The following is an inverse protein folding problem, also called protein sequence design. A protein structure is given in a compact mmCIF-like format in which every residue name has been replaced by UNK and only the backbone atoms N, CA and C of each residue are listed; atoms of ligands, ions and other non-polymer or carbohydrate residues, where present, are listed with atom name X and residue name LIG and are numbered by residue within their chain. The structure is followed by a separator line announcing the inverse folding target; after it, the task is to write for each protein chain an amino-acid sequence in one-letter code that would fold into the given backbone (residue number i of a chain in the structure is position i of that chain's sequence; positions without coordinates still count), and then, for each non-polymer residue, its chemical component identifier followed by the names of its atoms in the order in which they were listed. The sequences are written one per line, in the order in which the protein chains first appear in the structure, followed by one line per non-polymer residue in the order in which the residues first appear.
data_IF_847073193033
#
_entry.id   IF_847073193033
#
_cell.length_a   1.000
_cell.length_b   1.000
_cell.length_c   1.000
_cell.angle_alpha   90.00
_cell.angle_beta   90.00
_cell.angle_gamma   90.00
#
_symmetry.space_group_name_H-M   'P 1'
#
loop_
_entity.id
_entity.type
_entity.pdbx_description
1 polymer ?
#
# COMPACT_ATOMS: atom_id res chain seq x y z
N UNK A 1 16.02 19.64 -25.68
CA UNK A 1 16.73 19.72 -24.64
C UNK A 1 16.17 20.10 -23.52
N UNK A 2 15.39 21.69 -24.00
CA UNK A 2 14.65 21.40 -22.88
C UNK A 2 12.97 20.71 -22.81
N UNK A 3 12.64 19.81 -23.65
CA UNK A 3 12.07 18.73 -23.19
C UNK A 3 12.20 17.71 -22.65
N UNK A 4 13.65 17.39 -22.36
CA UNK A 4 13.96 16.51 -22.00
C UNK A 4 14.03 16.81 -20.18
N UNK A 5 14.44 17.98 -19.75
CA UNK A 5 14.39 18.33 -18.47
C UNK A 5 12.73 18.65 -17.95
N UNK A 6 12.27 19.09 -19.06
CA UNK A 6 10.17 18.96 -18.85
C UNK A 6 10.46 17.29 -17.95
N UNK A 7 10.41 16.47 -18.73
CA UNK A 7 9.90 15.15 -18.41
C UNK A 7 11.23 14.73 -17.13
N UNK A 8 12.20 15.41 -17.47
CA UNK A 8 13.02 14.63 -15.60
C UNK A 8 12.07 15.80 -14.66
N UNK A 9 11.61 16.91 -14.83
CA UNK A 9 11.22 17.88 -14.11
C UNK A 9 9.41 16.69 -13.44
N UNK A 10 8.95 16.83 -14.63
CA UNK A 10 7.50 16.27 -14.18
C UNK A 10 7.73 14.76 -13.54
N UNK A 11 8.33 13.96 -14.32
CA UNK A 11 8.79 12.67 -13.71
C UNK A 11 9.28 13.20 -12.06
N UNK A 12 9.74 13.93 -11.63
CA UNK A 12 10.19 14.13 -10.04
C UNK A 12 8.78 14.48 -9.26
N UNK A 13 7.75 15.21 -9.88
CA UNK A 13 6.88 16.38 -9.49
C UNK A 13 6.13 14.58 -9.22
N UNK A 14 6.02 13.22 -10.13
CA UNK A 14 5.08 12.34 -9.56
C UNK A 14 5.44 11.61 -8.71
N UNK A 15 6.94 12.04 -8.67
CA UNK A 15 7.39 10.86 -7.18
C UNK A 15 7.22 11.21 -5.75
N UNK A 16 7.16 12.80 -6.19
CA UNK A 16 6.43 13.85 -4.82
C UNK A 16 4.86 13.41 -4.96
N UNK A 17 3.87 13.02 -5.50
CA UNK A 17 3.06 12.84 -5.71
C UNK A 17 2.41 11.20 -5.07
N UNK A 18 3.24 10.37 -5.40
CA UNK A 18 3.79 9.10 -4.86
C UNK A 18 3.64 8.95 -3.33
N UNK A 19 4.98 9.88 -3.39
CA UNK A 19 5.32 9.58 -1.66
C UNK A 19 4.08 10.39 -0.77
N UNK A 20 3.34 11.39 -1.16
CA UNK A 20 2.53 12.13 -0.96
C UNK A 20 0.93 10.94 -0.33
N UNK A 21 0.75 10.18 -1.31
CA UNK A 21 -0.31 9.30 -1.28
C UNK A 21 -0.14 8.17 -0.55
N UNK A 22 1.21 7.92 -0.25
CA UNK A 22 1.56 6.94 0.76
C UNK A 22 1.72 7.68 2.04
N UNK A 23 1.90 9.04 2.33
CA UNK A 23 1.50 9.80 3.87
C UNK A 23 0.19 9.86 4.25
N UNK A 24 -0.88 10.39 3.13
CA UNK A 24 -1.78 11.06 3.33
C UNK A 24 -2.59 8.96 3.88
N UNK A 25 -2.28 8.11 3.37
CA UNK A 25 -2.80 7.23 4.16
C UNK A 25 -2.36 6.38 5.06
N UNK A 26 -0.91 6.60 5.19
CA UNK A 26 -1.12 6.11 6.97
C UNK A 26 -1.44 7.24 7.95
N UNK A 27 -1.25 8.55 7.48
CA UNK A 27 -2.28 10.02 8.48
C UNK A 27 -3.90 9.20 8.39
N UNK A 28 -4.59 8.66 7.57
CA UNK A 28 -5.82 8.56 8.24
C UNK A 28 -6.47 7.81 9.25
N UNK A 29 -6.94 8.19 10.32
CA UNK A 29 -7.28 7.33 11.51
C UNK A 29 -7.95 5.99 11.66
N UNK A 30 -6.78 4.76 11.59
CA UNK A 30 -7.26 3.67 11.95
C UNK A 30 -8.50 2.59 11.88
N UNK A 31 -9.89 3.41 11.27
CA UNK A 31 -10.79 2.56 11.26
C UNK A 31 -11.45 2.55 9.40
N UNK A 32 -11.48 3.52 9.02
CA UNK A 32 -11.84 4.22 7.75
C UNK A 32 -10.23 3.87 6.48
N UNK A 33 -9.13 4.05 7.27
CA UNK A 33 -7.88 3.67 6.40
C UNK A 33 -7.37 2.54 5.57
N UNK A 34 -8.54 1.25 6.37
CA UNK A 34 -8.04 -0.05 5.34
C UNK A 34 -9.37 -0.21 4.80
N UNK A 35 -10.63 0.39 4.61
CA UNK A 35 -11.13 0.19 3.40
C UNK A 35 -11.33 1.06 2.42
N UNK A 36 -10.25 1.73 2.27
CA UNK A 36 -9.97 2.61 1.07
C UNK A 36 -8.27 1.87 0.58
N UNK A 37 -8.25 0.83 1.16
CA UNK A 37 -6.84 0.15 0.46
C UNK A 37 -7.05 -0.10 -1.22
N UNK A 38 -7.81 -0.63 -1.52
CA UNK A 38 -8.18 -0.69 -2.86
C UNK A 38 -7.72 0.24 -3.60
N UNK A 39 -8.56 1.75 -3.39
CA UNK A 39 -8.22 3.04 -4.03
C UNK A 39 -6.74 3.47 -3.97
N UNK A 40 -6.01 3.01 -2.47
CA UNK A 40 -4.81 3.69 -1.97
C UNK A 40 -4.08 2.98 -3.39
N UNK A 41 -4.30 1.61 -3.32
CA UNK A 41 -3.11 0.71 -4.27
C UNK A 41 -3.35 0.94 -5.85
N UNK A 42 -4.41 1.30 -6.25
CA UNK A 42 -4.77 1.31 -7.63
C UNK A 42 -4.35 3.41 -7.84
N UNK A 43 -4.65 4.08 -7.16
CA UNK A 43 -3.74 5.54 -7.36
C UNK A 43 -2.26 5.67 -7.48
N UNK A 44 -1.61 4.54 -6.47
CA UNK A 44 -0.26 4.56 -6.59
C UNK A 44 0.18 3.81 -7.44
N UNK A 45 -0.60 2.73 -8.25
CA UNK A 45 -0.23 1.91 -9.45
C UNK A 45 -0.64 3.03 -10.94
N UNK A 46 -1.57 3.97 -10.43
CA UNK A 46 -1.94 4.64 -11.64
C UNK A 46 -0.50 5.89 -11.78
N UNK A 47 0.12 6.23 -10.73
CA UNK A 47 1.30 7.16 -10.51
C UNK A 47 2.19 6.57 -11.37
N UNK A 48 2.66 5.04 -11.19
CA UNK A 48 3.48 4.21 -11.33
C UNK A 48 3.55 4.55 -12.95
N UNK A 49 2.74 3.81 -13.47
CA UNK A 49 2.28 3.95 -15.10
C UNK A 49 2.25 5.35 -15.44
N UNK A 50 1.85 6.23 -15.20
CA UNK A 50 2.84 8.09 -15.31
C UNK A 50 4.17 7.57 -15.13
N UNK A 51 4.83 7.11 -14.43
CA UNK A 51 6.48 7.23 -14.74
C UNK A 51 6.98 6.71 -15.57
N UNK A 52 6.40 5.65 -15.29
CA UNK A 52 7.02 4.85 -16.68
C UNK A 52 6.94 5.16 -17.85
N UNK A 53 5.60 5.94 -18.14
CA UNK A 53 5.44 6.37 -19.01
C UNK A 53 6.40 7.82 -19.22
N UNK A 54 7.03 8.26 -18.74
CA UNK A 54 8.22 9.15 -18.92
C UNK A 54 9.36 9.07 -18.70
N UNK A 55 9.53 7.75 -18.55
CA UNK A 55 10.75 6.56 -19.01
C UNK A 55 10.71 6.56 -20.22
N UNK A 56 9.85 6.13 -20.54
CA UNK A 56 9.80 5.57 -22.04
C UNK A 56 10.21 6.99 -23.04
N UNK A 57 9.24 8.31 -22.20
CA UNK A 57 9.65 9.43 -23.51
C UNK A 57 11.05 10.21 -23.28
N UNK A 58 11.51 9.79 -21.82
CA UNK A 58 13.15 10.18 -21.67
C UNK A 58 13.84 9.27 -22.36
N UNK A 59 13.85 8.03 -22.60
CA UNK A 59 14.28 6.71 -23.18
C UNK A 59 14.43 7.52 -25.37
N UNK A 60 13.57 7.45 -25.37
CA UNK A 60 13.21 7.94 -26.49
C UNK A 60 13.76 8.85 -27.42
N UNK A 61 14.10 10.03 -26.08
CA UNK A 61 14.67 11.25 -26.48
C UNK A 61 16.05 10.97 -26.80
N UNK A 62 16.64 10.54 -25.86
CA UNK A 62 18.08 10.13 -25.89
C UNK A 62 18.49 9.22 -27.24
N UNK A 63 17.60 8.41 -27.20
CA UNK A 63 18.02 7.81 -28.80
C UNK A 63 18.09 8.16 -30.16
N UNK A 64 17.02 9.17 -29.95
CA UNK A 64 16.41 9.87 -31.52
C UNK A 64 17.57 11.02 -31.38
N UNK A 65 17.98 11.74 -30.65
CA UNK A 65 19.58 12.36 -30.59
C UNK A 65 20.75 12.04 -30.58
N UNK A 66 21.48 12.54 -31.12
CA UNK A 66 23.10 13.06 -30.74
C UNK A 66 23.15 14.22 -30.52
N UNK A 67 23.99 14.01 -29.28
CA UNK A 67 23.73 15.56 -28.43
C UNK A 67 24.99 16.30 -29.14
N UNK A 68 25.11 17.02 -29.19
CA UNK A 68 25.89 18.25 -29.85
C UNK A 68 26.60 18.45 -28.25
N UNK A 69 28.31 18.94 -28.34
CA UNK A 69 28.99 18.77 -26.77
C UNK A 69 28.43 19.83 -25.70
N UNK A 70 28.30 21.01 -26.84
CA UNK A 70 27.25 22.24 -26.44
C UNK A 70 26.36 22.57 -25.30
N UNK A 71 25.62 21.80 -25.90
CA UNK A 71 24.39 21.77 -25.03
C UNK A 71 24.37 20.47 -23.57
N UNK A 72 25.70 19.62 -24.00
CA UNK A 72 25.74 18.78 -22.87
C UNK A 72 26.48 19.33 -21.71
N UNK A 73 27.48 20.15 -21.97
CA UNK A 73 28.01 21.30 -20.75
C UNK A 73 26.65 22.00 -20.36
N UNK A 74 25.97 22.71 -20.97
CA UNK A 74 24.65 24.00 -20.57
C UNK A 74 23.78 22.94 -19.86
N UNK A 75 23.93 21.87 -19.80
CA UNK A 75 22.11 21.03 -19.48
C UNK A 75 22.56 19.78 -18.10
N UNK A 76 24.12 19.83 -18.42
CA UNK A 76 24.67 18.87 -17.03
C UNK A 76 24.20 19.20 -15.75
N UNK A 77 24.55 20.50 -15.20
CA UNK A 77 24.66 20.46 -13.79
C UNK A 77 23.13 20.26 -13.63
N UNK A 78 22.17 21.36 -14.16
CA UNK A 78 20.39 21.16 -14.42
C UNK A 78 20.31 19.47 -14.12
N UNK A 79 20.70 18.55 -15.01
CA UNK A 79 19.92 17.13 -15.12
C UNK A 79 20.50 16.17 -13.71
N UNK A 80 21.63 16.52 -13.24
CA UNK A 80 22.57 16.27 -12.35
C UNK A 80 21.84 16.57 -11.19
N UNK A 81 21.61 17.86 -10.37
CA UNK A 81 20.06 18.37 -9.74
C UNK A 81 19.00 17.47 -9.64
N UNK A 82 18.35 17.35 -10.86
CA UNK A 82 16.93 16.62 -10.84
C UNK A 82 17.37 14.90 -10.58
N UNK A 83 18.51 14.59 -11.23
CA UNK A 83 18.46 13.38 -10.70
C UNK A 83 18.75 12.92 -9.10
N UNK A 84 19.79 14.02 -8.52
CA UNK A 84 19.56 13.63 -7.12
C UNK A 84 18.50 13.92 -6.42
N UNK A 85 17.55 14.99 -6.77
CA UNK A 85 16.30 15.38 -6.26
C UNK A 85 15.49 13.63 -6.62
N UNK A 86 15.46 13.36 -7.26
CA UNK A 86 14.98 11.91 -7.70
C UNK A 86 15.63 10.56 -6.81
N UNK A 87 16.90 10.60 -6.86
CA UNK A 87 16.80 9.77 -5.51
C UNK A 87 17.16 10.10 -4.01
N UNK A 88 16.82 11.29 -3.58
CA UNK A 88 16.02 11.80 -2.59
C UNK A 88 14.70 11.19 -2.27
N UNK A 89 13.70 11.33 -3.44
CA UNK A 89 12.66 11.24 -3.05
C UNK A 89 12.62 9.34 -2.92
N UNK A 90 13.19 8.63 -3.94
CA UNK A 90 13.45 7.21 -4.22
C UNK A 90 13.42 6.40 -2.68
N UNK A 91 14.38 7.40 -1.73
CA UNK A 91 14.72 7.21 -0.78
C UNK A 91 14.02 7.13 0.69
N UNK A 92 13.37 8.65 0.60
CA UNK A 92 12.19 8.76 1.04
C UNK A 92 11.01 7.88 0.77
N UNK A 93 10.42 7.66 -0.03
CA UNK A 93 9.44 6.43 -0.65
C UNK A 93 9.81 4.81 0.06
N UNK A 94 10.80 4.33 -0.14
CA UNK A 94 11.25 2.87 0.33
C UNK A 94 11.09 3.25 1.74
N UNK A 95 11.55 4.07 2.58
CA UNK A 95 11.54 4.60 3.60
C UNK A 95 9.73 4.22 4.39
N UNK A 96 9.19 4.88 3.58
CA UNK A 96 7.59 4.91 3.74
C UNK A 96 6.77 3.94 3.61
N UNK A 97 7.64 3.14 2.72
CA UNK A 97 6.78 1.61 1.94
C UNK A 97 6.99 0.85 2.95
N UNK A 98 8.17 1.15 4.23
CA UNK A 98 8.63 -0.16 5.07
C UNK A 98 7.84 0.04 6.26
N UNK A 99 7.62 1.76 6.22
CA UNK A 99 6.66 2.22 7.78
C UNK A 99 5.28 1.66 7.02
N UNK A 100 4.75 1.62 6.01
CA UNK A 100 3.52 0.88 5.60
C UNK A 100 3.20 -0.60 5.37
N UNK A 101 4.28 -1.00 5.42
CA UNK A 101 3.92 -2.77 5.64
C UNK A 101 4.56 -3.40 6.54
N UNK A 102 5.32 -2.39 8.21
CA UNK A 102 4.96 -2.52 9.63
C UNK A 102 3.83 -2.32 9.89
N UNK A 103 3.07 -0.90 9.49
CA UNK A 103 1.50 -1.25 9.49
C UNK A 103 0.70 -2.05 9.46
N UNK A 104 0.62 -2.65 8.02
CA UNK A 104 0.11 -3.79 7.44
C UNK A 104 -0.09 -4.96 8.46
N UNK A 105 1.70 -5.17 8.59
CA UNK A 105 1.62 -6.66 9.60
C UNK A 105 1.06 -6.38 10.94
N UNK A 106 0.96 -5.27 11.46
CA UNK A 106 0.44 -5.23 13.07
C UNK A 106 -0.72 -5.61 12.75
N UNK A 107 -2.02 -4.44 11.46
CA UNK A 107 -3.12 -4.60 11.90
C UNK A 107 -3.66 -6.11 11.43
N UNK A 108 -3.09 -6.88 10.08
CA UNK A 108 -3.23 -8.39 10.43
C UNK A 108 -3.06 -9.53 11.51
N UNK A 109 -2.25 -9.31 12.01
CA UNK A 109 -1.59 -9.90 13.70
C UNK A 109 -2.78 -9.21 14.55
N UNK A 110 -3.54 -8.24 14.67
CA UNK A 110 -4.50 -7.52 15.33
C UNK A 110 -5.75 -8.09 15.33
N UNK A 111 -6.16 -8.24 13.75
CA UNK A 111 -7.23 -8.74 12.94
C UNK A 111 -7.20 -11.05 13.15
N UNK A 112 -6.11 -11.21 12.72
CA UNK A 112 -6.09 -12.40 13.82
C UNK A 112 -6.57 -13.02 14.86
N UNK A 113 -5.81 -12.52 15.85
CA UNK A 113 -6.31 -12.41 17.44
C UNK A 113 -7.49 -11.83 17.07
N UNK A 114 -8.35 -11.16 16.98
CA UNK A 114 -9.95 -10.92 17.00
C UNK A 114 -10.56 -11.97 16.72
N UNK A 115 -10.45 -12.56 15.69
CA UNK A 115 -11.09 -14.00 14.85
C UNK A 115 -10.61 -14.96 15.41
N UNK A 116 -9.72 -15.29 15.89
CA UNK A 116 -9.01 -16.45 17.30
C UNK A 116 -10.02 -16.16 19.05
N UNK A 117 -10.24 -14.70 18.79
CA UNK A 117 -11.06 -14.32 20.40
C UNK A 117 -12.90 -14.71 19.84
N UNK A 118 -13.02 -13.87 18.75
CA UNK A 118 -14.22 -14.32 18.60
C UNK A 118 -14.87 -15.78 17.96
N UNK A 119 -14.18 -16.21 17.55
CA UNK A 119 -14.06 -17.82 17.48
C UNK A 119 -14.25 -18.97 18.62
N UNK A 120 -13.17 -18.60 19.90
CA UNK A 120 -13.53 -19.33 20.52
C UNK A 120 -14.74 -18.53 21.58
N UNK A 121 -14.70 -17.71 21.90
CA UNK A 121 -16.43 -17.07 22.52
C UNK A 121 -17.36 -17.79 21.99
N UNK A 122 -17.47 -17.95 19.96
CA UNK A 122 -18.41 -18.78 20.07
C UNK A 122 -18.75 -20.10 20.34
N UNK A 123 -17.86 -20.67 20.42
CA UNK A 123 -17.78 -22.36 21.18
C UNK A 123 -17.76 -22.41 22.46
N UNK A 124 -17.86 -20.75 23.43
CA UNK A 124 -18.27 -21.03 24.93
C UNK A 124 -19.22 -21.02 24.95
N UNK A 125 -20.03 -19.99 24.06
CA UNK A 125 -21.71 -19.99 24.25
C UNK A 125 -22.60 -21.19 23.83
N UNK A 126 -21.73 -21.95 22.91
CA UNK A 126 -21.66 -23.32 22.04
C UNK A 126 -22.11 -24.19 23.70
N UNK A 127 -21.44 -24.38 24.04
CA UNK A 127 -21.21 -24.95 25.45
C UNK A 127 -21.81 -25.24 26.48
N UNK A 128 -21.96 -24.00 26.62
CA UNK A 128 -23.05 -23.12 27.67
C UNK A 128 -24.89 -23.57 27.32
N UNK A 129 -25.15 -23.51 25.73
CA UNK A 129 -26.53 -23.68 25.27
C UNK A 129 -26.51 -25.38 25.48
N UNK A 130 -25.31 -25.96 25.56
CA UNK A 130 -25.69 -26.94 25.07
C UNK A 130 -25.88 -27.67 26.94
N UNK A 131 -25.49 -27.49 27.73
CA UNK A 131 -25.17 -27.44 29.34
C UNK A 131 -26.56 -27.45 29.88
N UNK A 132 -27.37 -26.22 29.23
CA UNK A 132 -28.69 -25.68 29.74
C UNK A 132 -30.03 -26.36 28.99
N UNK A 133 -30.00 -27.28 28.34
CA UNK A 133 -30.81 -28.68 27.89
C UNK A 133 -31.25 -28.93 29.06
N UNK A 134 -32.65 -28.66 30.08
CA UNK A 134 -33.34 -29.54 31.45
C UNK A 134 -33.01 -30.72 30.36
N UNK A 135 -32.80 -31.78 31.53
CA UNK A 135 -32.56 -33.43 31.40
C UNK A 135 -33.83 -34.03 31.58
N UNK A 136 -34.35 -34.42 29.91
CA UNK A 136 -35.58 -34.59 30.21
C UNK A 136 -35.78 -35.91 30.90
N UNK A 137 -36.46 -36.24 31.62
CA UNK A 137 -37.05 -37.10 32.60
C UNK A 137 -37.00 -38.87 32.24
N UNK A 138 -36.44 -38.79 32.38
CA UNK A 138 -36.55 -40.67 31.54
C UNK A 138 -37.58 -41.62 32.23
N UNK A 139 -38.61 -41.45 30.92
CA UNK A 139 -39.90 -42.21 31.82
C UNK A 139 -39.40 -44.09 31.96
N UNK A 140 -39.35 -44.05 32.92
CA UNK A 140 -39.29 -45.70 33.33
C UNK A 140 -40.17 -46.79 32.80
N UNK A 141 -39.99 -47.64 32.05
CA UNK A 141 -40.56 -48.36 30.92
C UNK A 141 -41.35 -49.25 32.43
N UNK A 142 -42.86 -48.78 32.05
CA UNK A 142 -44.06 -49.91 33.20
C UNK A 142 -43.70 -51.19 32.63
N UNK A 143 -43.91 -51.68 33.93
CA UNK A 143 -43.65 -53.27 34.10
C UNK A 143 -45.02 -53.74 33.56
N UNK A 144 -45.25 -54.53 32.38
CA UNK A 144 -46.31 -55.10 31.88
C UNK A 144 -46.80 -55.93 32.52
N UNK A 145 -47.60 -56.47 33.51
CA UNK A 145 -48.29 -57.65 34.38
C UNK A 145 -49.11 -58.50 33.31
#
# INVERSE_FOLDING_TARGET
MDELLGYLKLKNQYFEKFLKVTKQFLQSSDEQKWHDISFFVDNRERILNIIRYFDHKIAKLFNAHQMANVDVIRYRPEVKKLLQDRERLAKKIVNLDLELISTIDEMKSETIGELKRSMDSKRQLKSFSVSSEPLRPVRKPGKTA
#
